data_IF_083377728996
#
_entry.id   IF_083377728996
#
_cell.length_a   1.000
_cell.length_b   1.000
_cell.length_c   1.000
_cell.angle_alpha   90.00
_cell.angle_beta   90.00
_cell.angle_gamma   90.00
#
_symmetry.space_group_name_H-M   'P 1'
#
loop_
_entity.id
_entity.type
_entity.pdbx_description
1 polymer ?
#
# COMPACT_ATOMS: atom_id res chain seq x y z
N UNK A 1 2.47 -8.15 4.19
CA UNK A 1 2.90 -9.17 4.70
C UNK A 1 4.28 -9.82 3.76
N UNK A 2 5.09 -10.01 3.42
CA UNK A 2 6.41 -10.78 2.61
C UNK A 2 5.92 -12.40 2.90
N UNK A 3 6.08 -13.13 2.17
CA UNK A 3 6.34 -14.75 2.18
C UNK A 3 7.19 -15.29 0.91
N UNK A 4 8.25 -16.20 1.43
CA UNK A 4 9.44 -16.67 0.44
C UNK A 4 8.28 -18.01 0.15
N UNK A 5 8.42 -17.99 -1.28
CA UNK A 5 7.79 -19.07 -1.81
C UNK A 5 8.32 -19.94 -2.33
N UNK A 6 9.78 -19.74 -3.19
CA UNK A 6 10.70 -20.59 -3.41
C UNK A 6 11.95 -20.27 -3.35
N UNK A 7 13.17 -20.60 -3.94
CA UNK A 7 14.49 -20.31 -3.41
C UNK A 7 14.82 -18.37 -3.57
N UNK A 8 14.51 -18.21 -4.52
CA UNK A 8 14.31 -17.04 -4.95
C UNK A 8 13.22 -15.69 -5.19
N UNK A 9 12.33 -16.87 -4.98
CA UNK A 9 10.74 -16.12 -5.07
C UNK A 9 9.93 -15.71 -3.65
N UNK A 10 9.88 -14.31 -4.57
CA UNK A 10 9.21 -13.99 -2.56
C UNK A 10 6.85 -13.30 -3.47
N UNK A 11 6.18 -13.79 -2.31
CA UNK A 11 5.03 -13.18 -2.59
C UNK A 11 4.59 -11.82 -1.35
N UNK A 12 3.71 -10.68 -1.73
CA UNK A 12 2.89 -9.99 -1.01
C UNK A 12 1.84 -10.30 -0.92
N UNK A 13 1.47 -10.46 0.31
CA UNK A 13 -0.26 -10.46 0.69
C UNK A 13 -0.64 -9.48 1.75
N UNK A 14 -1.94 -8.87 1.16
CA UNK A 14 -2.15 -7.48 1.95
C UNK A 14 -3.72 -8.17 2.59
N UNK A 15 -3.85 -7.60 3.99
CA UNK A 15 -5.29 -7.75 4.26
C UNK A 15 -6.04 -6.47 4.93
N UNK A 16 -6.72 -5.82 4.06
CA UNK A 16 -6.82 -4.73 4.89
C UNK A 16 -8.55 -4.87 5.71
N UNK A 17 -9.83 -5.72 5.20
CA UNK A 17 -10.56 -6.10 6.23
C UNK A 17 -11.41 -7.01 5.55
N UNK A 18 -12.01 -8.38 6.32
CA UNK A 18 -12.80 -9.21 5.38
C UNK A 18 -12.23 -10.01 4.33
N UNK A 19 -12.59 -10.78 3.17
CA UNK A 19 -11.98 -11.15 2.54
C UNK A 19 -11.47 -10.53 0.88
N UNK A 20 -11.41 -9.25 1.09
CA UNK A 20 -10.61 -8.69 0.19
C UNK A 20 -9.08 -8.78 0.21
N UNK A 21 -8.45 -9.56 -0.58
CA UNK A 21 -6.84 -9.74 -1.37
C UNK A 21 -6.95 -8.79 -2.18
N UNK A 22 -6.15 -7.62 -1.81
CA UNK A 22 -5.69 -7.07 -3.10
C UNK A 22 -4.36 -7.29 -3.15
N UNK A 23 -4.18 -8.40 -4.72
CA UNK A 23 -2.80 -8.73 -5.15
C UNK A 23 -2.49 -7.58 -5.73
N UNK A 24 -0.93 -7.51 -5.31
CA UNK A 24 0.05 -6.19 -6.34
C UNK A 24 -0.21 -5.79 -7.73
N UNK A 25 -0.95 -6.87 -8.31
CA UNK A 25 -1.07 -7.00 -9.52
C UNK A 25 0.25 -7.86 -10.01
N UNK A 26 0.67 -7.83 -9.00
CA UNK A 26 2.53 -9.26 -9.73
C UNK A 26 2.43 -10.35 -8.55
N UNK A 27 2.37 -11.25 -9.01
CA UNK A 27 2.07 -12.51 -8.01
C UNK A 27 3.46 -13.20 -7.17
N UNK A 28 4.73 -13.13 -7.73
CA UNK A 28 5.62 -13.40 -7.77
C UNK A 28 6.97 -12.70 -8.00
N UNK A 29 7.55 -12.08 -7.19
CA UNK A 29 8.42 -11.59 -6.93
C UNK A 29 10.07 -11.94 -6.78
N UNK A 30 11.00 -11.72 -7.69
CA UNK A 30 12.34 -12.59 -7.77
C UNK A 30 13.39 -12.18 -6.85
N UNK A 31 12.87 -10.67 -6.22
CA UNK A 31 13.97 -9.96 -5.32
C UNK A 31 12.83 -8.93 -4.43
N UNK A 32 13.50 -9.38 -3.04
CA UNK A 32 13.11 -9.08 -1.98
C UNK A 32 12.83 -8.29 -1.36
N UNK A 33 13.60 -6.92 -2.07
CA UNK A 33 13.95 -5.50 -1.78
C UNK A 33 12.64 -4.73 -2.73
N UNK A 34 12.34 -5.28 -3.81
CA UNK A 34 11.22 -4.69 -4.44
C UNK A 34 10.18 -5.15 -4.06
N UNK A 35 9.81 -6.79 -3.34
CA UNK A 35 8.62 -7.22 -2.90
C UNK A 35 7.90 -6.05 -1.39
N UNK A 36 9.31 -6.03 -0.83
CA UNK A 36 9.04 -5.08 0.50
C UNK A 36 9.01 -3.94 0.08
N UNK A 37 9.63 -3.08 -0.79
CA UNK A 37 9.58 -1.78 -1.23
C UNK A 37 7.97 -1.11 -2.10
N UNK A 38 7.42 -1.98 -2.88
CA UNK A 38 5.94 -2.45 -3.28
C UNK A 38 4.88 -2.16 -2.46
N UNK A 39 5.62 -3.30 -1.33
CA UNK A 39 4.93 -3.81 0.00
C UNK A 39 4.43 -2.59 0.24
N UNK A 40 5.49 -1.47 1.09
CA UNK A 40 5.41 -0.25 1.60
C UNK A 40 4.96 0.28 0.97
N UNK A 41 4.85 0.51 -0.12
CA UNK A 41 3.90 1.64 -0.69
C UNK A 41 3.05 1.92 -1.03
N UNK A 42 1.56 0.27 -1.30
CA UNK A 42 0.43 0.08 -0.96
C UNK A 42 -0.13 0.67 0.25
N UNK A 43 0.86 0.32 1.21
CA UNK A 43 0.55 0.19 2.30
C UNK A 43 0.50 1.89 2.54
N UNK A 44 1.52 2.88 2.35
CA UNK A 44 1.50 4.05 2.38
C UNK A 44 -0.15 4.92 1.39
N UNK A 45 0.29 4.43 0.36
CA UNK A 45 -1.38 4.67 -0.16
C UNK A 45 -2.75 4.80 0.10
N UNK A 46 -2.85 3.26 1.25
CA UNK A 46 -3.87 3.37 1.60
C UNK A 46 -4.19 3.79 2.81
N UNK A 47 -3.10 4.15 3.24
CA UNK A 47 -3.48 5.17 4.70
C UNK A 47 -3.24 6.26 4.13
N UNK A 48 -2.95 6.98 3.16
CA UNK A 48 -3.41 8.16 2.50
C UNK A 48 -5.07 8.32 2.43
N UNK A 49 -5.41 7.30 1.31
CA UNK A 49 -6.91 6.99 0.89
C UNK A 49 -7.72 7.27 2.30
N UNK A 50 -7.54 6.57 3.61
CA UNK A 50 -8.14 6.41 4.88
C UNK A 50 -7.78 7.43 5.22
N UNK A 51 -7.04 8.34 5.22
CA UNK A 51 -6.90 9.90 5.46
C UNK A 51 -7.39 10.45 4.20
N UNK A 52 -8.24 10.42 3.49
CA UNK A 52 -9.12 11.52 2.75
C UNK A 52 -8.38 12.18 1.73
N UNK A 53 -6.69 11.67 1.14
CA UNK A 53 -5.64 12.25 0.49
C UNK A 53 -5.51 10.90 -0.41
N UNK A 54 -6.34 11.74 -1.57
CA UNK A 54 -5.72 10.88 -3.04
C UNK A 54 -4.48 11.12 -3.48
N UNK A 55 -3.79 9.93 -4.63
CA UNK A 55 -2.48 10.16 -4.96
C UNK A 55 -2.74 10.99 -6.07
N UNK A 56 -1.54 11.42 -5.73
CA UNK A 56 -1.73 13.62 -6.80
C UNK A 56 -1.72 14.54 -6.07
N UNK A 57 -2.70 14.92 -5.05
CA UNK A 57 -2.77 15.25 -4.02
C UNK A 57 -1.10 16.59 -3.67
N UNK A 58 -2.02 17.64 -3.84
CA UNK A 58 -0.78 18.76 -3.89
C UNK A 58 -0.53 18.96 -2.54
N UNK A 59 0.88 19.23 -2.01
CA UNK A 59 1.25 19.84 -0.88
C UNK A 59 -0.16 20.43 0.25
N UNK A 60 -0.48 21.79 -0.52
CA UNK A 60 -1.49 22.23 0.04
C UNK A 60 -3.08 21.90 -0.23
N UNK A 61 -3.32 20.95 -0.97
CA UNK A 61 -4.57 20.19 -0.82
C UNK A 61 -4.54 19.24 0.63
N UNK A 62 -3.04 18.82 0.67
CA UNK A 62 -3.38 17.72 2.09
C UNK A 62 -3.59 18.26 3.48
N UNK A 63 -3.01 20.15 3.14
CA UNK A 63 -2.99 20.89 4.89
C UNK A 63 -4.71 21.65 4.50
N UNK A 64 -5.09 21.36 3.43
CA UNK A 64 -6.74 21.40 3.34
C UNK A 64 -7.69 20.10 4.37
N UNK A 65 -7.27 19.69 3.72
CA UNK A 65 -8.05 17.96 4.56
C UNK A 65 -7.62 17.88 5.75
N UNK A 66 -6.16 17.98 6.78
CA UNK A 66 -5.99 18.38 7.56
C UNK A 66 -6.63 19.63 8.71
N UNK A 67 -6.93 20.91 8.16
CA UNK A 67 -7.66 22.16 9.03
C UNK A 67 -8.79 21.96 8.80
N UNK A 68 -9.55 21.28 8.21
CA UNK A 68 -10.71 20.33 8.18
C UNK A 68 -11.74 19.57 8.82
N UNK A 69 -10.76 19.41 10.09
CA UNK A 69 -11.10 18.27 11.23
C UNK A 69 -12.53 17.44 10.54
N UNK A 70 -12.24 16.39 10.30
CA UNK A 70 -13.87 15.64 9.63
C UNK A 70 -15.19 15.86 10.46
N UNK A 71 -16.39 16.13 10.04
CA UNK A 71 -17.49 15.58 10.94
C UNK A 71 -17.51 14.14 11.10
#
# INVERSE_FOLDING_TARGET
MVVKVGDTEYRCQFFYRGHEQFGTGREVYDNIGECVTDLLQIQADHEKEKAGVSSGATGEQIIMIQANGLP
#
